data_IF_189715575485
#
_entry.id   IF_189715575485
#
_cell.length_a   1.000
_cell.length_b   1.000
_cell.length_c   1.000
_cell.angle_alpha   90.00
_cell.angle_beta   90.00
_cell.angle_gamma   90.00
#
_symmetry.space_group_name_H-M   'P 1'
#
loop_
_entity.id
_entity.type
_entity.pdbx_description
1 polymer ?
#
# COMPACT_ATOMS: atom_id res chain seq x y z
N UNK A 1 15.18 -61.42 -13.91
CA UNK A 1 14.19 -61.21 -14.37
C UNK A 1 13.93 -60.00 -14.69
N UNK A 2 14.37 -59.67 -16.35
CA UNK A 2 14.78 -57.62 -16.09
C UNK A 2 13.74 -56.79 -16.54
N UNK A 3 14.37 -55.78 -16.78
CA UNK A 3 13.62 -54.15 -17.36
C UNK A 3 12.06 -54.41 -17.55
N UNK A 4 11.63 -53.32 -17.55
CA UNK A 4 10.00 -52.65 -17.98
C UNK A 4 10.24 -50.74 -17.53
N UNK A 5 11.08 -50.30 -18.95
CA UNK A 5 11.11 -48.55 -18.95
C UNK A 5 9.45 -48.50 -20.16
N UNK A 6 9.30 -46.93 -19.34
CA UNK A 6 8.59 -46.41 -20.40
C UNK A 6 7.12 -46.14 -20.67
N UNK A 7 6.43 -45.08 -20.72
CA UNK A 7 5.51 -44.40 -20.86
C UNK A 7 3.80 -44.47 -21.28
N UNK A 8 3.41 -43.60 -20.34
CA UNK A 8 2.26 -42.74 -20.53
C UNK A 8 1.87 -41.63 -20.41
N UNK A 9 2.12 -40.14 -20.97
CA UNK A 9 1.61 -39.24 -20.74
C UNK A 9 -0.13 -39.15 -21.76
N UNK A 10 -0.57 -38.52 -21.01
CA UNK A 10 -2.12 -37.88 -21.52
C UNK A 10 -3.28 -38.47 -20.75
N UNK A 11 -4.38 -37.30 -20.53
CA UNK A 11 -5.38 -37.58 -20.21
C UNK A 11 -5.92 -37.86 -18.65
N UNK A 12 -5.65 -36.63 -18.14
CA UNK A 12 -6.80 -36.12 -17.20
C UNK A 12 -7.94 -35.69 -17.31
N UNK A 13 -8.95 -36.12 -16.85
CA UNK A 13 -9.88 -35.47 -17.55
C UNK A 13 -9.71 -33.82 -16.33
N UNK A 14 -10.45 -33.18 -17.18
CA UNK A 14 -11.02 -31.76 -17.08
C UNK A 14 -11.85 -31.46 -15.75
N UNK A 15 -11.72 -31.26 -14.84
CA UNK A 15 -12.71 -31.28 -13.90
C UNK A 15 -13.05 -30.17 -13.42
N UNK A 16 -14.18 -29.41 -13.91
CA UNK A 16 -15.57 -28.16 -14.24
C UNK A 16 -15.62 -27.53 -13.07
N UNK A 17 -15.33 -28.28 -11.65
CA UNK A 17 -15.82 -27.49 -10.75
C UNK A 17 -14.79 -26.84 -9.67
N UNK A 18 -13.65 -26.79 -10.19
CA UNK A 18 -12.45 -26.19 -9.69
C UNK A 18 -12.57 -24.93 -9.94
N UNK A 19 -13.21 -24.53 -11.24
CA UNK A 19 -13.09 -22.98 -11.62
C UNK A 19 -14.10 -22.10 -11.31
N UNK A 20 -15.25 -22.92 -10.26
CA UNK A 20 -16.30 -22.22 -9.48
C UNK A 20 -16.14 -21.54 -8.08
N UNK A 21 -14.93 -22.02 -7.62
CA UNK A 21 -14.40 -21.18 -6.26
C UNK A 21 -13.28 -20.25 -6.30
N UNK A 22 -12.78 -20.40 -7.34
CA UNK A 22 -11.44 -18.87 -7.47
C UNK A 22 -11.50 -18.05 -8.73
N UNK A 23 -12.89 -17.57 -9.04
CA UNK A 23 -13.28 -16.73 -10.10
C UNK A 23 -14.36 -16.02 -9.12
N UNK A 24 -13.50 -15.24 -8.60
CA UNK A 24 -13.83 -13.78 -7.90
C UNK A 24 -13.08 -12.49 -8.41
N UNK A 25 -13.80 -12.51 -9.74
CA UNK A 25 -13.15 -10.81 -10.21
C UNK A 25 -11.85 -10.29 -10.24
N UNK A 26 -10.98 -10.32 -10.98
CA UNK A 26 -9.51 -9.34 -11.11
C UNK A 26 -9.93 -8.38 -11.78
N UNK A 27 -11.37 -7.84 -11.95
CA UNK A 27 -11.88 -5.92 -12.14
C UNK A 27 -11.49 -5.39 -10.86
N UNK A 28 -10.33 -4.43 -11.26
CA UNK A 28 -10.42 -3.19 -10.46
C UNK A 28 -11.72 -2.73 -10.02
N UNK A 29 -11.91 -2.61 -8.63
CA UNK A 29 -13.33 -2.04 -8.46
C UNK A 29 -13.58 -1.25 -8.83
N UNK A 30 -15.17 -0.60 -9.40
CA UNK A 30 -15.36 0.45 -10.32
C UNK A 30 -14.78 1.92 -9.79
N UNK A 31 -15.08 1.70 -8.10
CA UNK A 31 -15.02 2.82 -7.33
C UNK A 31 -13.39 3.52 -7.95
N UNK A 32 -12.41 2.91 -7.87
CA UNK A 32 -10.83 2.36 -8.07
C UNK A 32 -10.69 3.36 -9.50
N UNK A 33 -11.36 2.75 -10.09
CA UNK A 33 -11.40 3.25 -11.95
C UNK A 33 -11.77 4.58 -12.27
N UNK A 34 -13.35 4.89 -11.36
CA UNK A 34 -13.71 6.08 -11.44
C UNK A 34 -12.10 7.33 -10.77
N UNK A 35 -11.98 6.68 -9.71
CA UNK A 35 -10.75 7.72 -9.12
C UNK A 35 -9.16 8.23 -10.24
N UNK A 36 -8.82 6.79 -10.92
CA UNK A 36 -8.08 6.82 -11.92
C UNK A 36 -8.10 7.78 -13.26
N UNK A 37 -9.59 7.25 -13.46
CA UNK A 37 -9.80 8.39 -14.69
C UNK A 37 -9.77 9.70 -14.11
N UNK A 38 -10.29 9.97 -12.97
CA UNK A 38 -10.13 11.83 -12.81
C UNK A 38 -8.92 11.63 -12.81
N UNK A 39 -8.00 10.98 -12.10
CA UNK A 39 -6.44 11.47 -12.07
C UNK A 39 -5.97 11.56 -13.27
N UNK A 40 -6.35 10.91 -14.44
CA UNK A 40 -5.85 10.66 -15.98
C UNK A 40 -5.88 11.86 -16.79
N UNK A 41 -7.24 12.17 -16.29
CA UNK A 41 -8.30 13.64 -17.11
C UNK A 41 -7.32 14.73 -16.62
N UNK A 42 -6.63 14.98 -15.32
CA UNK A 42 -6.33 15.86 -14.60
C UNK A 42 -4.85 16.15 -14.79
N UNK A 43 -4.15 14.74 -15.23
CA UNK A 43 -2.89 14.95 -15.89
C UNK A 43 -3.03 15.48 -17.38
N UNK A 44 -3.84 14.95 -17.41
CA UNK A 44 -4.29 15.75 -19.21
C UNK A 44 -4.15 17.14 -19.56
N UNK A 45 -4.79 17.29 -18.45
CA UNK A 45 -5.38 19.07 -18.26
C UNK A 45 -4.09 19.43 -18.28
N UNK A 46 -3.08 19.50 -17.01
CA UNK A 46 -2.38 19.58 -17.03
C UNK A 46 -1.40 20.36 -17.29
N UNK A 47 -1.06 19.16 -18.40
CA UNK A 47 0.02 18.87 -19.54
C UNK A 47 -0.50 20.28 -21.01
N UNK A 48 -1.69 20.01 -21.15
CA UNK A 48 -2.10 21.43 -21.75
C UNK A 48 -2.28 22.16 -21.06
N UNK A 49 -2.38 22.84 -20.16
CA UNK A 49 -2.16 24.15 -19.61
C UNK A 49 -0.37 24.36 -19.50
N UNK A 50 0.12 23.74 -19.42
CA UNK A 50 1.79 23.95 -19.58
C UNK A 50 2.01 23.89 -20.64
N UNK A 51 1.52 23.64 -21.74
CA UNK A 51 1.89 23.52 -23.46
C UNK A 51 1.52 24.76 -23.39
N UNK A 52 0.02 25.94 -23.27
CA UNK A 52 -0.62 26.61 -23.57
C UNK A 52 0.54 27.96 -22.67
N UNK A 53 0.94 27.22 -21.22
CA UNK A 53 1.64 28.72 -20.37
C UNK A 53 3.18 28.53 -21.86
N UNK A 54 3.91 27.58 -21.94
CA UNK A 54 5.04 27.74 -23.12
C UNK A 54 4.38 28.26 -24.27
N UNK A 55 3.57 29.00 -24.60
CA UNK A 55 3.21 29.96 -25.83
C UNK A 55 2.34 28.73 -26.60
N UNK A 56 2.28 27.82 -26.45
CA UNK A 56 1.32 26.80 -27.56
C UNK A 56 -0.32 27.28 -27.73
N UNK A 57 -0.62 28.19 -28.50
CA UNK A 57 -1.64 28.79 -28.99
C UNK A 57 -2.54 28.28 -30.01
N UNK A 58 -2.22 26.81 -30.32
CA UNK A 58 -3.13 25.82 -30.86
C UNK A 58 -4.95 26.10 -30.87
N UNK A 59 -5.64 26.07 -31.38
CA UNK A 59 -7.29 26.02 -31.30
C UNK A 59 -7.70 25.09 -30.48
N UNK A 60 -7.03 23.94 -30.16
CA UNK A 60 -7.43 22.76 -29.93
C UNK A 60 -6.93 23.00 -28.24
N UNK A 61 -5.72 23.38 -27.92
CA UNK A 61 -5.09 24.03 -26.75
C UNK A 61 -6.13 24.65 -26.07
N UNK A 62 -6.34 26.20 -26.87
CA UNK A 62 -6.96 27.43 -26.54
C UNK A 62 -8.77 26.94 -25.86
N UNK A 63 -9.02 26.05 -27.30
CA UNK A 63 -10.42 25.66 -26.65
C UNK A 63 -10.74 25.06 -25.30
N UNK A 64 -9.86 23.84 -24.93
CA UNK A 64 -9.38 23.20 -23.75
C UNK A 64 -9.59 24.41 -22.69
N UNK A 65 -7.88 25.03 -22.78
CA UNK A 65 -8.16 26.33 -21.85
C UNK A 65 -9.29 27.68 -21.21
N UNK A 66 -9.85 27.37 -22.68
CA UNK A 66 -10.96 28.44 -22.45
C UNK A 66 -12.25 27.05 -21.37
N UNK A 67 -12.33 26.00 -21.47
CA UNK A 67 -12.91 25.19 -20.78
C UNK A 67 -12.78 25.04 -19.36
N UNK A 68 -11.54 24.89 -19.32
CA UNK A 68 -10.99 24.78 -17.76
C UNK A 68 -11.63 25.92 -16.83
N UNK A 69 -11.22 27.34 -17.55
CA UNK A 69 -11.94 28.35 -16.80
C UNK A 69 -13.29 28.57 -17.58
N UNK A 70 -13.91 28.02 -17.99
CA UNK A 70 -15.89 28.54 -18.21
C UNK A 70 -15.97 28.54 -16.76
N UNK A 71 -17.11 29.17 -16.83
CA UNK A 71 -17.81 29.93 -15.45
C UNK A 71 -16.96 30.66 -14.51
N UNK A 72 -15.72 30.94 -14.68
CA UNK A 72 -15.29 31.86 -13.88
C UNK A 72 -14.98 33.67 -14.75
N UNK A 73 -14.45 34.18 -14.50
CA UNK A 73 -14.62 35.63 -14.98
C UNK A 73 -12.81 36.23 -15.25
N UNK A 74 -12.24 35.06 -15.85
CA UNK A 74 -11.12 35.15 -16.02
C UNK A 74 -11.11 35.09 -17.31
N UNK A 75 -10.49 36.29 -18.54
CA UNK A 75 -10.11 36.30 -19.66
C UNK A 75 -8.61 35.80 -20.17
N UNK A 76 -8.09 35.15 -21.11
CA UNK A 76 -6.91 34.73 -21.54
C UNK A 76 -6.10 36.02 -21.51
N UNK A 77 -6.62 36.86 -22.06
CA UNK A 77 -6.09 37.56 -22.48
C UNK A 77 -5.84 38.92 -21.66
N UNK A 78 -6.05 38.47 -20.46
CA UNK A 78 -5.37 39.41 -18.98
C UNK A 78 -4.01 39.45 -18.95
N UNK A 79 -3.01 40.27 -18.53
CA UNK A 79 -1.92 39.82 -17.97
C UNK A 79 -1.37 38.96 -16.54
N UNK A 80 -2.69 39.14 -15.82
CA UNK A 80 -2.31 38.04 -15.24
C UNK A 80 -2.44 36.92 -15.14
N UNK A 81 -2.92 36.21 -16.45
CA UNK A 81 -2.97 34.84 -17.12
C UNK A 81 -1.92 33.82 -16.61
N UNK A 82 -1.28 34.25 -16.93
CA UNK A 82 -0.43 33.17 -15.99
C UNK A 82 0.13 32.86 -14.64
N UNK A 83 -0.42 34.01 -14.32
CA UNK A 83 -0.64 33.64 -12.42
C UNK A 83 -1.79 32.36 -12.33
N UNK A 84 -3.30 32.77 -12.83
CA UNK A 84 -3.84 32.15 -12.93
C UNK A 84 -4.12 31.00 -13.39
N UNK A 85 -3.18 30.54 -14.49
CA UNK A 85 -2.39 29.27 -14.50
C UNK A 85 -1.71 28.46 -13.82
N UNK A 86 -0.97 29.20 -13.13
CA UNK A 86 -0.44 28.46 -12.19
C UNK A 86 -0.82 28.11 -11.04
N UNK A 87 -1.83 28.86 -10.62
CA UNK A 87 -2.90 28.52 -9.34
C UNK A 87 -3.59 26.99 -9.53
N UNK A 88 -3.83 27.68 -11.48
CA UNK A 88 -5.54 25.93 -11.62
C UNK A 88 -4.29 24.71 -11.47
N UNK A 89 -3.52 24.72 -12.00
CA UNK A 89 -2.28 23.86 -11.94
C UNK A 89 -1.94 22.77 -10.90
N UNK A 90 -1.22 23.76 -9.68
CA UNK A 90 -1.25 23.68 -8.34
C UNK A 90 -2.86 22.93 -7.95
N UNK A 91 -3.98 23.35 -7.64
CA UNK A 91 -4.87 23.18 -7.63
C UNK A 91 -5.23 21.44 -8.29
N UNK A 92 -4.72 21.33 -9.53
CA UNK A 92 -5.00 19.85 -9.87
C UNK A 92 -4.16 19.06 -9.60
N UNK A 93 -2.89 19.60 -8.99
CA UNK A 93 -1.95 18.50 -8.56
C UNK A 93 -2.04 18.63 -6.89
N UNK A 94 -2.76 19.50 -6.11
CA UNK A 94 -3.29 19.18 -5.31
C UNK A 94 -4.59 18.29 -4.99
N UNK A 95 -5.32 18.21 -5.80
CA UNK A 95 -6.58 17.35 -6.48
C UNK A 95 -5.93 15.97 -6.66
N UNK A 96 -4.90 15.65 -7.88
CA UNK A 96 -4.59 14.39 -7.75
C UNK A 96 -3.62 13.45 -6.52
N UNK A 97 -3.17 14.66 -5.77
CA UNK A 97 -2.60 14.07 -4.57
C UNK A 97 -3.57 13.45 -3.77
N UNK A 98 -4.55 14.72 -3.38
CA UNK A 98 -5.86 13.32 -2.02
C UNK A 98 -6.51 12.40 -3.29
N UNK A 99 -6.69 12.62 -4.42
CA UNK A 99 -7.14 10.82 -5.06
C UNK A 99 -5.97 10.01 -4.94
N UNK A 100 -5.02 10.47 -5.18
CA UNK A 100 -3.52 8.82 -4.72
C UNK A 100 -3.92 8.42 -3.48
N UNK A 101 -4.06 9.68 -2.29
CA UNK A 101 -4.43 9.22 -0.95
C UNK A 101 -5.67 8.31 -0.61
N UNK A 102 -6.58 8.73 -1.20
CA UNK A 102 -8.04 8.09 -1.39
C UNK A 102 -7.89 6.76 -1.56
N UNK A 103 -7.22 6.89 -2.72
CA UNK A 103 -7.48 4.88 -3.21
C UNK A 103 -6.44 4.57 -2.06
N UNK A 104 -5.25 4.95 -1.49
CA UNK A 104 -4.14 4.08 -0.96
C UNK A 104 -4.78 3.64 0.97
N UNK A 105 -6.01 4.65 1.12
CA UNK A 105 -6.74 5.03 2.15
C UNK A 105 -7.82 3.37 1.75
N UNK A 106 -8.37 3.43 0.90
CA UNK A 106 -9.33 2.46 0.64
C UNK A 106 -8.92 1.29 0.03
N UNK A 107 -7.92 1.22 -0.44
CA UNK A 107 -7.31 -0.01 -0.60
C UNK A 107 -6.45 -0.50 0.94
N UNK A 108 -6.11 0.49 1.63
CA UNK A 108 -5.59 -0.31 3.05
C UNK A 108 -7.11 -0.92 3.95
N UNK A 109 -7.66 -0.33 3.91
CA UNK A 109 -8.92 -0.60 4.45
C UNK A 109 -9.54 -2.17 4.47
N UNK A 110 -8.87 -2.45 2.69
CA UNK A 110 -9.99 -3.19 2.00
C UNK A 110 -9.14 -4.40 2.69
N UNK A 111 -7.81 -4.07 2.46
CA UNK A 111 -7.16 -5.29 3.03
C UNK A 111 -6.89 -5.44 3.94
N UNK A 112 -7.20 -4.82 5.51
CA UNK A 112 -7.25 -4.67 6.78
C UNK A 112 -8.43 -5.68 6.85
N UNK A 113 -9.88 -5.62 6.36
CA UNK A 113 -10.89 -6.01 6.17
C UNK A 113 -10.33 -7.39 5.90
N UNK A 114 -9.76 -7.78 4.96
CA UNK A 114 -9.70 -9.11 4.44
C UNK A 114 -8.87 -9.87 5.06
N UNK A 115 -7.83 -8.93 5.89
CA UNK A 115 -6.71 -9.56 6.81
C UNK A 115 -7.52 -10.04 8.04
N UNK A 116 -8.62 -9.35 8.68
CA UNK A 116 -8.99 -9.69 9.64
C UNK A 116 -10.21 -10.56 9.87
N UNK A 117 -10.73 -10.60 8.26
CA UNK A 117 -11.64 -11.64 8.34
C UNK A 117 -11.09 -12.91 8.45
N UNK A 118 -10.04 -12.84 6.95
CA UNK A 118 -9.20 -14.27 7.14
C UNK A 118 -8.67 -14.49 8.55
N UNK A 119 -8.01 -13.70 9.66
CA UNK A 119 -7.37 -13.99 11.04
C UNK A 119 -8.71 -14.76 12.21
N UNK A 120 -9.86 -14.22 11.58
CA UNK A 120 -11.26 -14.94 12.39
C UNK A 120 -11.29 -16.07 11.92
N UNK A 121 -11.14 -16.62 10.42
CA UNK A 121 -12.04 -18.10 9.82
C UNK A 121 -10.69 -19.16 9.78
N UNK A 122 -9.45 -18.90 9.24
CA UNK A 122 -8.12 -19.52 8.55
C UNK A 122 -7.20 -18.62 9.27
N UNK A 123 -6.34 -18.79 10.25
CA UNK A 123 -5.11 -18.04 10.65
C UNK A 123 -3.80 -18.36 10.36
N UNK A 124 -3.97 -19.75 9.76
CA UNK A 124 -2.75 -20.72 9.27
C UNK A 124 -2.63 -19.88 7.85
N UNK A 125 -3.60 -19.53 7.13
CA UNK A 125 -3.87 -18.77 5.32
C UNK A 125 -3.41 -17.84 5.92
N UNK A 126 -3.62 -17.16 7.14
CA UNK A 126 -2.84 -15.46 7.41
C UNK A 126 -1.95 -15.47 7.14
N UNK A 127 -1.02 -16.15 8.36
CA UNK A 127 0.08 -16.25 7.92
C UNK A 127 1.05 -16.81 7.21
N UNK A 128 0.84 -17.76 6.43
CA UNK A 128 1.32 -17.87 4.91
C UNK A 128 1.46 -16.65 4.09
N UNK A 129 0.34 -16.55 3.90
CA UNK A 129 -0.08 -15.04 3.35
C UNK A 129 1.08 -13.90 3.57
N UNK A 130 1.55 -13.72 5.19
CA UNK A 130 2.85 -12.59 5.14
C UNK A 130 3.66 -13.35 5.43
N UNK A 131 4.31 -14.96 5.29
CA UNK A 131 5.02 -15.24 4.96
C UNK A 131 6.10 -14.81 3.69
N UNK A 132 7.21 -14.16 3.81
CA UNK A 132 8.02 -14.30 2.28
C UNK A 132 8.80 -14.85 2.00
N UNK A 133 8.43 -16.07 1.11
CA UNK A 133 9.10 -17.26 0.60
C UNK A 133 10.29 -16.54 -0.26
N UNK A 134 10.43 -15.20 -0.47
CA UNK A 134 11.77 -14.89 -0.79
C UNK A 134 12.92 -14.20 0.43
N UNK A 135 12.54 -14.31 1.64
CA UNK A 135 13.31 -14.02 2.88
C UNK A 135 13.19 -15.27 3.85
N UNK A 136 12.50 -16.09 3.44
CA UNK A 136 12.48 -17.47 4.02
C UNK A 136 13.40 -18.11 3.40
N UNK A 137 14.80 -18.60 3.55
CA UNK A 137 15.42 -19.00 2.73
C UNK A 137 15.62 -20.19 2.09
N UNK A 138 15.16 -20.65 1.15
CA UNK A 138 15.40 -21.64 0.57
C UNK A 138 16.33 -23.01 0.82
N UNK A 139 17.25 -22.77 1.82
CA UNK A 139 18.36 -23.56 1.96
C UNK A 139 17.55 -24.79 3.12
N UNK A 140 18.19 -26.00 3.14
CA UNK A 140 18.36 -26.83 4.33
C UNK A 140 18.47 -26.07 5.92
N UNK A 141 17.67 -26.52 6.48
CA UNK A 141 17.18 -26.24 7.86
C UNK A 141 18.35 -26.13 8.36
N UNK A 142 18.44 -25.39 9.39
CA UNK A 142 20.30 -25.52 10.37
C UNK A 142 19.96 -27.30 10.91
N UNK A 143 21.30 -27.72 10.59
CA UNK A 143 21.29 -29.07 11.63
C UNK A 143 20.98 -29.29 13.42
N UNK A 144 20.40 -30.20 13.53
CA UNK A 144 20.18 -30.11 14.71
C UNK A 144 21.07 -30.00 15.56
N UNK A 145 22.41 -30.65 15.33
CA UNK A 145 23.59 -30.35 16.15
C UNK A 145 24.11 -28.76 16.26
N UNK A 146 24.00 -28.09 15.13
CA UNK A 146 23.78 -26.68 14.77
C UNK A 146 23.50 -25.71 15.68
N UNK A 147 21.85 -26.16 16.21
CA UNK A 147 20.80 -25.60 16.64
C UNK A 147 20.72 -25.62 18.53
N UNK A 148 21.31 -27.02 18.18
CA UNK A 148 21.28 -27.33 20.04
C UNK A 148 21.98 -26.74 20.18
N UNK A 149 24.13 -26.60 20.10
CA UNK A 149 25.14 -26.31 20.01
C UNK A 149 24.83 -24.97 20.38
N UNK A 150 24.50 -23.99 19.36
CA UNK A 150 24.10 -22.44 19.57
C UNK A 150 22.80 -22.31 20.64
N UNK A 151 22.18 -22.63 20.82
CA UNK A 151 21.15 -22.67 22.40
C UNK A 151 21.72 -23.07 23.55
N UNK A 152 22.51 -24.01 22.92
CA UNK A 152 23.44 -24.39 24.57
C UNK A 152 24.39 -23.30 24.60
N UNK A 153 25.19 -22.70 24.09
CA UNK A 153 26.10 -21.89 23.85
C UNK A 153 25.08 -20.75 24.42
N UNK A 154 24.33 -20.01 24.07
CA UNK A 154 23.62 -19.35 24.93
C UNK A 154 23.31 -19.38 26.22
N UNK A 155 22.96 -20.09 26.64
CA UNK A 155 22.50 -20.58 27.96
C UNK A 155 23.17 -21.09 29.06
N UNK A 156 24.27 -21.93 28.49
CA UNK A 156 25.22 -23.16 29.15
C UNK A 156 26.56 -21.56 29.84
N UNK A 157 26.79 -20.37 29.40
CA UNK A 157 27.74 -19.54 29.53
C UNK A 157 27.02 -19.04 30.64
N UNK A 158 27.11 -17.97 31.84
CA UNK A 158 26.81 -17.64 32.52
C UNK A 158 27.75 -16.52 32.13
N UNK A 159 26.97 -15.60 31.33
CA UNK A 159 27.23 -13.93 30.67
C UNK A 159 26.65 -13.36 32.01
N UNK A 160 27.44 -12.42 32.99
CA UNK A 160 27.13 -10.82 33.87
C UNK A 160 26.57 -10.10 32.63
N UNK A 161 25.17 -10.11 32.92
CA UNK A 161 24.54 -9.25 32.33
C UNK A 161 24.40 -7.89 32.65
N UNK A 162 25.11 -6.63 32.51
CA UNK A 162 25.12 -5.37 33.24
C UNK A 162 23.91 -4.92 32.61
N UNK A 163 23.23 -4.82 34.20
CA UNK A 163 21.66 -4.61 34.46
C UNK A 163 21.23 -3.24 33.92
N UNK A 164 20.56 -3.59 32.48
CA UNK A 164 20.39 -1.88 31.99
C UNK A 164 19.37 -0.86 33.22
N UNK A 165 19.32 0.20 32.50
CA UNK A 165 18.35 1.00 33.85
C UNK A 165 16.70 0.51 33.65
N UNK A 166 16.65 -0.45 32.86
CA UNK A 166 14.76 -0.76 32.62
C UNK A 166 15.00 -2.24 34.29
N UNK A 167 15.72 -2.41 34.61
CA UNK A 167 15.66 -3.18 35.57
C UNK A 167 15.97 -2.50 37.02
N UNK A 168 16.28 -1.66 36.99
CA UNK A 168 15.66 -0.45 38.34
C UNK A 168 14.84 -0.74 39.07
N UNK A 169 14.15 -0.57 39.87
CA UNK A 169 12.67 -0.69 40.76
C UNK A 169 12.54 0.92 40.24
N UNK A 170 11.23 1.28 39.80
CA UNK A 170 10.60 2.50 40.21
C UNK A 170 10.50 2.77 41.52
N UNK A 171 11.38 3.19 41.76
CA UNK A 171 11.30 3.65 43.70
C UNK A 171 10.71 5.48 42.97
N UNK A 172 9.92 5.40 42.62
CA UNK A 172 9.26 7.21 42.92
C UNK A 172 7.59 6.61 43.69
N UNK A 173 7.63 6.91 44.82
CA UNK A 173 7.00 7.56 45.50
C UNK A 173 6.74 9.34 45.24
N UNK A 174 5.66 9.16 44.34
CA UNK A 174 4.91 10.54 44.32
C UNK A 174 4.09 10.86 45.55
N UNK A 175 4.84 11.76 46.50
CA UNK A 175 3.74 12.26 47.35
C UNK A 175 3.17 12.61 47.09
N UNK A 176 1.67 12.43 46.17
CA UNK A 176 0.71 12.70 46.27
C UNK A 176 0.14 14.32 47.42
N UNK A 177 0.64 14.81 47.58
CA UNK A 177 0.30 16.24 48.13
C UNK A 177 -1.23 16.57 48.33
N UNK A 178 -1.73 16.76 49.43
CA UNK A 178 -3.05 17.25 49.79
C UNK A 178 -3.86 18.36 48.68
N UNK A 179 -4.67 17.39 47.87
CA UNK A 179 -5.31 18.56 46.94
C UNK A 179 -6.08 19.41 48.04
N UNK A 180 -5.91 20.82 48.29
CA UNK A 180 -6.64 21.65 48.67
C UNK A 180 -7.87 21.93 48.15
N UNK A 181 -8.80 21.59 48.74
CA UNK A 181 -10.28 22.21 47.95
C UNK A 181 -10.26 23.30 48.35
N UNK A 182 -10.50 24.58 46.99
CA UNK A 182 -11.22 25.76 47.16
C UNK A 182 -12.57 25.71 47.78
N UNK A 183 -13.58 26.56 48.49
CA UNK A 183 -14.58 26.66 48.34
C UNK A 183 -15.39 27.62 48.11
#
# INVERSE_FOLDING_TARGET
>A
MPYGMQYAVLLAPNFPWLDVLLKKSSTIPAWRKRIEDRIAKARALIGRLTSFRSGNNRPRIMRTVRMAFAGTNISLFQPDITQKLTERIDDLKQKIAAWGKRIRRFSERSRRFNQNRLFQSDQKRLYKSLERPEVCGAGPGPDQADTVAFWRGLWSEPVNNSEGPWMQPECKCYAYGPRHHNA
#
